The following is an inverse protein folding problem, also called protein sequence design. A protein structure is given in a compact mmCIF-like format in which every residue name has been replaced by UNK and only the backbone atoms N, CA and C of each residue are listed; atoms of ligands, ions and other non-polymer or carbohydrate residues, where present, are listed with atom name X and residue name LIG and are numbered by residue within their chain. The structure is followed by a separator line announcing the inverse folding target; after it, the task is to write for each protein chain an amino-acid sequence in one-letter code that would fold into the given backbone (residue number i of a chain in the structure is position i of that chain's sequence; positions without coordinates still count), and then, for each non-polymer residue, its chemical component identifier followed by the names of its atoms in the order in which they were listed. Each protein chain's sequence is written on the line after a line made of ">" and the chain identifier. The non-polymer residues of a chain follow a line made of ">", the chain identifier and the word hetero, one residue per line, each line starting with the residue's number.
data_IF_292969180560
#
_entry.id   IF_292969180560
#
_cell.length_a   1.000
_cell.length_b   1.000
_cell.length_c   1.000
_cell.angle_alpha   90.00
_cell.angle_beta   90.00
_cell.angle_gamma   90.00
#
_symmetry.space_group_name_H-M   'P 1'
#
loop_
_entity.id
_entity.type
_entity.pdbx_description
1 polymer ?
#
# COMPACT_ATOMS: atom_id res chain seq x y z
N UNK A 1 37.36 28.58 -7.76
CA UNK A 1 38.73 29.70 -7.25
C UNK A 1 38.68 31.17 -7.20
N UNK A 2 38.96 32.19 -6.71
CA UNK A 2 38.56 33.29 -7.11
C UNK A 2 40.14 34.04 -7.49
N UNK A 3 40.43 33.32 -8.71
CA UNK A 3 41.71 33.54 -9.54
C UNK A 3 43.07 34.93 -9.86
N UNK A 4 41.67 36.64 -9.48
CA UNK A 4 42.35 37.41 -9.53
C UNK A 4 41.90 38.46 -8.42
N UNK A 5 42.60 39.38 -8.17
CA UNK A 5 42.17 40.54 -6.94
C UNK A 5 40.95 41.19 -7.57
N UNK A 6 40.46 41.44 -8.76
CA UNK A 6 39.48 42.18 -8.90
C UNK A 6 37.96 41.21 -8.34
N UNK A 7 38.28 40.11 -8.33
CA UNK A 7 37.12 38.99 -8.21
C UNK A 7 36.93 38.69 -6.70
N UNK A 8 38.46 39.08 -6.16
CA UNK A 8 38.65 39.06 -4.70
C UNK A 8 37.70 39.87 -3.92
N UNK A 9 37.91 41.41 -4.55
CA UNK A 9 37.21 42.45 -3.91
C UNK A 9 35.84 42.83 -4.25
N UNK A 10 35.18 42.12 -5.59
CA UNK A 10 34.14 42.00 -5.70
C UNK A 10 33.36 40.55 -4.84
N UNK A 11 34.03 40.21 -4.44
CA UNK A 11 33.12 38.56 -3.50
C UNK A 11 33.43 39.49 -2.29
N UNK A 12 34.10 40.02 -1.35
CA UNK A 12 34.58 40.59 -0.29
C UNK A 12 33.32 41.94 0.35
N UNK A 13 33.22 42.70 -1.05
CA UNK A 13 32.42 43.51 -1.33
C UNK A 13 30.56 43.31 -1.04
N UNK A 14 30.32 41.81 -1.86
CA UNK A 14 29.26 41.23 -1.69
C UNK A 14 29.25 40.55 -0.43
N UNK A 15 29.81 39.82 0.39
CA UNK A 15 29.74 39.23 1.40
C UNK A 15 31.29 39.76 2.45
N UNK A 16 30.47 40.96 3.44
CA UNK A 16 31.67 41.92 4.26
C UNK A 16 32.35 40.10 5.24
N UNK A 17 32.97 40.36 5.64
CA UNK A 17 33.72 39.33 6.84
C UNK A 17 33.52 37.55 6.34
N UNK A 18 33.33 37.41 5.09
CA UNK A 18 33.33 36.16 4.67
C UNK A 18 35.00 35.64 4.69
N UNK A 19 35.27 33.95 5.33
CA UNK A 19 36.25 33.51 5.96
C UNK A 19 36.32 32.26 5.10
N UNK A 20 35.54 31.66 4.16
CA UNK A 20 35.79 30.75 3.11
C UNK A 20 34.51 30.66 2.05
N UNK A 21 35.27 29.78 1.03
CA UNK A 21 34.42 29.89 -0.26
C UNK A 21 33.58 28.14 -0.22
N UNK A 22 32.78 28.08 -0.82
CA UNK A 22 31.54 28.95 -1.53
C UNK A 22 30.86 29.70 -0.40
N UNK A 23 30.02 30.51 -0.26
CA UNK A 23 28.76 31.76 0.16
C UNK A 23 27.73 31.09 -0.63
N UNK A 24 26.82 30.94 -0.49
CA UNK A 24 25.46 30.42 -0.95
C UNK A 24 24.44 31.38 -0.14
N UNK A 25 23.68 32.10 -1.76
CA UNK A 25 22.33 32.80 -1.67
C UNK A 25 21.40 31.73 -2.13
N UNK A 26 20.19 32.06 -1.25
CA UNK A 26 18.59 31.53 -1.69
C UNK A 26 18.08 32.64 -1.86
N UNK A 27 17.63 33.16 -2.94
CA UNK A 27 16.11 34.01 -3.54
C UNK A 27 17.02 35.82 -2.50
N UNK A 28 18.66 36.02 -3.41
CA UNK A 28 18.81 37.17 -2.99
C UNK A 28 19.53 37.04 -1.03
N UNK A 29 18.77 35.95 -0.32
CA UNK A 29 18.77 36.16 1.36
C UNK A 29 20.30 35.47 1.17
N UNK A 30 21.51 35.66 2.09
CA UNK A 30 22.66 34.96 2.18
C UNK A 30 22.43 34.04 3.16
N UNK A 31 22.61 32.67 2.70
CA UNK A 31 22.54 31.70 3.81
C UNK A 31 23.98 31.30 4.50
N UNK A 32 25.14 31.30 3.88
CA UNK A 32 26.55 31.80 4.48
C UNK A 32 27.28 30.15 3.40
N UNK A 33 28.00 29.56 4.15
CA UNK A 33 28.87 28.23 3.60
C UNK A 33 27.87 27.01 3.32
N UNK A 34 28.82 25.98 2.99
CA UNK A 34 27.76 25.04 2.90
C UNK A 34 27.29 24.23 4.03
N UNK A 35 27.97 24.40 5.37
CA UNK A 35 27.51 23.69 6.53
C UNK A 35 26.44 24.68 6.68
N UNK A 36 26.26 25.75 6.34
CA UNK A 36 25.23 26.71 6.79
C UNK A 36 24.04 26.23 5.64
N UNK A 37 23.90 25.97 5.08
CA UNK A 37 23.32 25.77 3.95
C UNK A 37 22.50 24.05 4.60
N UNK A 38 23.28 23.07 5.01
CA UNK A 38 23.48 21.86 5.22
C UNK A 38 22.10 22.53 6.66
N UNK A 39 22.86 23.12 7.80
CA UNK A 39 21.90 23.05 8.64
C UNK A 39 20.29 24.28 8.48
N UNK A 40 20.60 24.47 7.05
CA UNK A 40 19.21 25.40 6.66
C UNK A 40 18.04 24.31 6.06
N UNK A 41 18.89 23.30 5.59
CA UNK A 41 18.70 22.64 4.25
C UNK A 41 16.98 21.78 4.44
N UNK A 42 16.79 21.52 5.76
CA UNK A 42 15.38 20.85 6.51
C UNK A 42 14.24 21.89 6.11
N UNK A 43 14.90 23.18 6.29
CA UNK A 43 13.97 23.85 6.57
C UNK A 43 13.64 25.25 5.09
N UNK A 44 14.41 25.04 3.87
CA UNK A 44 14.66 25.03 2.82
C UNK A 44 13.91 24.12 1.97
N UNK A 45 13.90 22.91 2.29
CA UNK A 45 12.74 21.17 1.75
C UNK A 45 11.79 21.81 1.93
N UNK A 46 11.09 22.24 3.01
CA UNK A 46 9.88 22.34 3.52
C UNK A 46 9.44 23.56 2.76
N UNK A 47 10.43 24.68 2.24
CA UNK A 47 9.49 25.90 0.85
C UNK A 47 9.54 25.67 -0.26
N UNK A 48 10.05 24.46 -0.46
CA UNK A 48 9.82 23.95 -2.05
C UNK A 48 8.54 22.73 -1.97
N UNK A 49 7.52 23.10 -0.93
CA UNK A 49 6.33 22.03 -0.96
C UNK A 49 6.21 20.39 -0.80
N UNK A 50 6.66 20.35 0.37
CA UNK A 50 7.20 18.96 0.82
C UNK A 50 5.67 18.41 1.22
N UNK A 51 5.71 16.82 0.98
CA UNK A 51 4.70 15.98 1.07
C UNK A 51 3.07 16.52 2.20
N UNK A 52 4.10 16.82 3.40
CA UNK A 52 3.20 17.88 4.46
C UNK A 52 2.39 19.10 4.43
N UNK A 53 3.04 19.79 3.23
CA UNK A 53 2.92 21.14 2.93
C UNK A 53 1.98 21.14 1.58
N UNK A 54 1.18 22.64 2.05
CA UNK A 54 0.26 23.08 1.09
C UNK A 54 0.80 22.96 -0.14
N UNK A 55 0.85 22.16 -1.56
CA UNK A 55 0.72 23.22 -2.84
C UNK A 55 -0.10 24.57 -2.96
N UNK A 56 0.85 25.69 -3.52
CA UNK A 56 0.94 26.58 -3.86
C UNK A 56 -0.41 26.97 -5.15
N UNK A 57 0.23 26.26 -6.39
CA UNK A 57 -0.51 25.87 -7.33
C UNK A 57 -0.50 24.57 -8.06
N UNK A 58 -1.36 24.57 -9.05
CA UNK A 58 -1.94 23.12 -9.50
C UNK A 58 -0.44 22.39 -9.84
N UNK A 59 0.34 23.41 -10.79
CA UNK A 59 1.79 23.26 -11.80
C UNK A 59 2.60 23.76 -11.36
N UNK A 60 3.77 23.61 -11.18
CA UNK A 60 4.82 22.37 -11.67
C UNK A 60 4.11 21.07 -10.60
N UNK A 61 4.32 20.11 -10.77
CA UNK A 61 3.72 19.14 -9.89
C UNK A 61 5.48 18.40 -9.54
N UNK A 62 5.08 18.24 -7.92
CA UNK A 62 6.46 17.89 -7.24
C UNK A 62 6.49 16.14 -7.11
N UNK A 63 5.32 15.40 -7.03
CA UNK A 63 4.92 14.52 -7.16
C UNK A 63 4.42 13.65 -8.54
N UNK A 64 4.86 13.90 -10.06
CA UNK A 64 4.19 13.66 -10.69
C UNK A 64 3.44 12.15 -10.96
N UNK A 65 4.64 10.98 -10.37
CA UNK A 65 4.23 9.73 -9.89
C UNK A 65 2.62 9.29 -8.94
N UNK A 66 1.90 10.85 -8.27
CA UNK A 66 0.81 10.58 -7.56
C UNK A 66 -0.17 10.63 -8.69
N UNK A 67 0.15 11.63 -9.63
CA UNK A 67 -0.40 12.31 -10.58
C UNK A 67 -0.95 10.98 -11.57
N UNK A 68 0.68 10.45 -11.74
CA UNK A 68 0.27 8.55 -12.58
C UNK A 68 -0.70 7.95 -12.44
N UNK A 69 -0.42 7.65 -10.71
CA UNK A 69 -1.17 6.58 -10.53
C UNK A 69 -2.91 6.90 -10.62
N UNK A 70 -3.19 8.24 -9.96
CA UNK A 70 -4.62 9.23 -9.89
C UNK A 70 -5.05 8.73 -10.70
N UNK A 71 -4.27 9.02 -12.10
CA UNK A 71 -4.82 8.93 -13.36
C UNK A 71 -5.25 6.89 -13.81
N UNK A 72 -4.33 6.53 -13.98
CA UNK A 72 -4.85 4.83 -13.58
C UNK A 72 -5.52 4.32 -12.88
N UNK A 73 -5.61 4.82 -11.58
CA UNK A 73 -7.23 3.79 -10.81
C UNK A 73 -8.05 4.59 -11.53
N UNK A 74 -8.40 5.93 -11.98
CA UNK A 74 -9.54 6.85 -12.07
C UNK A 74 -9.88 5.73 -13.35
N UNK A 75 -9.30 5.44 -14.77
CA UNK A 75 -9.16 4.76 -15.84
C UNK A 75 -9.63 3.19 -15.39
N UNK A 76 -9.34 2.89 -14.26
CA UNK A 76 -9.83 1.17 -13.66
C UNK A 76 -11.44 1.91 -12.66
N UNK A 77 -11.99 2.93 -13.06
CA UNK A 77 -13.26 2.94 -12.23
C UNK A 77 -14.51 1.53 -13.06
N UNK A 78 -14.97 1.50 -12.36
CA UNK A 78 -16.21 0.41 -12.14
C UNK A 78 -16.83 0.72 -10.70
N UNK A 79 -18.13 0.22 -10.88
CA UNK A 79 -19.43 0.43 -9.69
C UNK A 79 -20.15 -1.12 -9.60
N UNK A 80 -20.54 -1.24 -8.50
CA UNK A 80 -20.91 -2.67 -8.16
C UNK A 80 -22.07 -3.48 -8.52
N UNK A 81 -22.78 -1.84 -9.69
CA UNK A 81 -24.07 -2.69 -10.52
C UNK A 81 -23.26 -3.19 -11.93
N UNK A 82 -22.34 -3.08 -12.40
CA UNK A 82 -21.40 -3.85 -13.46
C UNK A 82 -21.69 -5.28 -13.38
N UNK A 83 -21.49 -5.93 -12.20
CA UNK A 83 -21.31 -7.33 -11.76
C UNK A 83 -22.83 -7.78 -12.02
N UNK A 84 -22.60 -9.07 -13.02
CA UNK A 84 -23.98 -9.82 -12.83
C UNK A 84 -23.55 -10.97 -11.70
N UNK A 85 -24.32 -11.02 -10.92
CA UNK A 85 -24.68 -12.14 -9.80
C UNK A 85 -25.62 -13.16 -9.80
N UNK A 86 -25.98 -12.90 -11.14
CA UNK A 86 -27.50 -13.76 -11.69
C UNK A 86 -26.86 -15.48 -11.74
N UNK A 87 -25.94 -16.06 -11.99
CA UNK A 87 -25.02 -17.08 -12.07
C UNK A 87 -25.01 -17.36 -10.81
N UNK A 88 -24.77 -16.34 -9.76
CA UNK A 88 -24.23 -16.62 -8.43
C UNK A 88 -25.29 -17.07 -7.62
N UNK A 89 -26.24 -16.47 -7.47
CA UNK A 89 -27.64 -16.78 -7.14
C UNK A 89 -28.19 -18.21 -7.56
N UNK A 90 -27.89 -18.91 -9.15
CA UNK A 90 -27.94 -20.18 -9.75
C UNK A 90 -27.19 -21.10 -8.44
N UNK A 91 -25.89 -21.08 -8.60
CA UNK A 91 -25.01 -21.54 -8.10
C UNK A 91 -25.22 -21.92 -6.66
N UNK A 92 -25.68 -20.40 -6.30
CA UNK A 92 -25.76 -20.57 -4.19
C UNK A 92 -27.38 -21.36 -3.93
N UNK A 93 -28.30 -21.35 -5.10
CA UNK A 93 -29.76 -22.18 -5.04
C UNK A 93 -29.95 -23.50 -5.37
N UNK A 94 -29.36 -23.79 -6.38
CA UNK A 94 -29.26 -24.86 -7.32
C UNK A 94 -28.40 -25.43 -6.62
N UNK A 95 -27.90 -25.68 -5.75
CA UNK A 95 -26.85 -27.20 -4.86
C UNK A 95 -25.43 -27.05 -5.53
N UNK A 96 -24.92 -26.36 -6.57
CA UNK A 96 -23.86 -26.50 -7.15
C UNK A 96 -22.37 -25.90 -6.43
N UNK A 97 -23.09 -25.03 -5.21
CA UNK A 97 -21.93 -24.88 -4.07
C UNK A 97 -22.94 -25.74 -2.87
N UNK A 98 -22.07 -26.43 -2.32
CA UNK A 98 -22.68 -27.01 -1.29
C UNK A 98 -22.36 -26.57 -0.06
N UNK A 99 -23.45 -26.79 1.42
CA UNK A 99 -23.34 -26.73 2.29
C UNK A 99 -21.94 -26.46 3.28
N UNK A 100 -20.59 -26.73 3.20
CA UNK A 100 -19.52 -26.44 3.20
C UNK A 100 -18.80 -25.60 2.89
N UNK A 101 -19.25 -25.61 1.47
CA UNK A 101 -18.56 -24.32 0.41
C UNK A 101 -19.58 -22.99 0.66
N UNK A 102 -20.77 -22.91 1.15
CA UNK A 102 -21.63 -22.08 1.46
C UNK A 102 -20.94 -21.18 3.26
N UNK A 103 -20.78 -21.85 4.13
CA UNK A 103 -20.21 -21.42 5.09
C UNK A 103 -19.07 -20.81 4.99
N UNK A 104 -18.03 -21.40 4.29
CA UNK A 104 -16.47 -21.00 3.77
C UNK A 104 -16.61 -20.19 3.46
N UNK A 105 -17.33 -19.62 2.27
CA UNK A 105 -17.71 -17.90 1.46
C UNK A 105 -18.12 -17.14 2.76
N UNK A 106 -19.38 -17.56 3.55
CA UNK A 106 -20.24 -16.10 4.17
C UNK A 106 -19.03 -16.29 5.49
N UNK A 107 -18.07 -17.19 5.65
CA UNK A 107 -16.87 -16.57 7.02
C UNK A 107 -15.67 -16.00 6.19
N UNK A 108 -15.56 -15.90 5.34
CA UNK A 108 -15.12 -15.38 4.89
C UNK A 108 -15.19 -13.75 4.09
N UNK A 109 -16.30 -13.76 3.90
CA UNK A 109 -17.23 -12.48 3.51
C UNK A 109 -17.68 -11.71 5.06
N UNK A 110 -17.69 -12.42 6.04
CA UNK A 110 -17.99 -11.95 7.62
C UNK A 110 -16.43 -10.86 7.88
N UNK A 111 -15.76 -11.23 7.79
CA UNK A 111 -14.31 -10.57 7.64
C UNK A 111 -14.14 -9.38 6.47
N UNK A 112 -14.38 -9.78 5.49
CA UNK A 112 -13.60 -9.09 4.43
C UNK A 112 -14.56 -7.55 4.07
N UNK A 113 -16.03 -7.48 4.50
CA UNK A 113 -16.78 -6.72 4.68
C UNK A 113 -16.38 -5.45 5.10
N UNK A 114 -15.81 -5.65 6.36
CA UNK A 114 -15.91 -4.79 7.78
C UNK A 114 -13.93 -4.42 7.70
N UNK A 115 -13.14 -5.10 6.54
CA UNK A 115 -12.33 -4.78 6.59
C UNK A 115 -11.38 -3.88 5.55
N UNK A 116 -12.39 -3.13 4.60
CA UNK A 116 -12.56 -2.45 3.81
C UNK A 116 -12.96 -0.88 4.08
N UNK A 117 -13.95 -1.32 5.58
CA UNK A 117 -14.31 -0.07 6.53
C UNK A 117 -12.94 0.50 7.13
N UNK A 118 -12.37 -0.42 7.55
CA UNK A 118 -11.78 -0.11 8.61
C UNK A 118 -9.90 0.51 7.40
N UNK A 119 -9.86 -0.18 6.40
CA UNK A 119 -9.09 0.65 4.97
C UNK A 119 -9.62 2.46 4.73
N UNK A 120 -10.60 2.10 4.36
CA UNK A 120 -11.37 3.37 3.98
C UNK A 120 -11.36 4.35 5.18
N UNK A 121 -11.57 4.26 6.25
CA UNK A 121 -11.47 5.23 7.58
C UNK A 121 -10.24 5.39 7.58
N UNK A 122 -9.40 4.68 7.43
CA UNK A 122 -7.34 5.26 7.38
C UNK A 122 -6.78 6.21 7.11
N UNK A 123 -7.54 6.06 5.49
CA UNK A 123 -7.18 6.94 4.58
C UNK A 123 -7.93 8.22 5.18
N UNK A 124 -9.56 8.34 5.12
CA UNK A 124 -10.01 9.59 5.76
C UNK A 124 -9.24 10.25 7.01
N UNK A 125 -9.15 9.32 7.95
CA UNK A 125 -8.88 10.25 9.76
C UNK A 125 -7.25 10.37 9.64
N UNK A 126 -6.71 9.01 8.87
CA UNK A 126 -5.22 9.52 9.06
C UNK A 126 -4.51 10.20 7.94
N UNK A 127 -4.65 9.94 6.73
CA UNK A 127 -3.37 10.32 5.67
C UNK A 127 -3.96 11.79 5.00
N UNK A 128 -5.27 11.42 4.75
CA UNK A 128 -5.96 12.50 3.99
C UNK A 128 -5.38 14.30 4.93
N UNK A 129 -5.62 13.80 6.31
CA UNK A 129 -5.49 15.43 7.11
C UNK A 129 -4.25 15.26 6.92
N UNK A 130 -2.90 14.59 7.46
CA UNK A 130 -2.04 14.83 7.12
C UNK A 130 -1.08 15.41 6.08
N UNK A 131 -1.30 14.28 4.78
CA UNK A 131 -0.29 14.68 3.65
C UNK A 131 -1.19 15.79 2.80
N UNK A 132 -0.56 16.89 2.98
CA UNK A 132 -1.14 18.65 2.46
C UNK A 132 -0.77 18.93 0.94
N UNK A 133 0.22 18.32 0.27
CA UNK A 133 0.39 18.01 -0.93
C UNK A 133 -0.38 17.57 -1.92
N UNK A 134 -0.87 18.35 -2.54
CA UNK A 134 -1.98 18.18 -3.88
C UNK A 134 -2.55 17.05 -4.58
N UNK A 135 -1.20 16.94 -5.18
CA UNK A 135 -0.87 15.77 -5.83
C UNK A 135 -1.31 14.36 -5.31
N UNK A 136 -0.42 14.11 -3.74
CA UNK A 136 -0.62 13.29 -3.35
C UNK A 136 -2.30 13.00 -2.45
N UNK A 137 -2.69 14.06 -1.82
CA UNK A 137 -4.00 14.04 -1.36
C UNK A 137 -5.07 13.26 -2.30
N UNK A 138 -4.84 14.29 -3.91
CA UNK A 138 -5.52 13.24 -4.66
C UNK A 138 -5.90 11.92 -5.19
N UNK A 139 -4.84 11.39 -5.07
CA UNK A 139 -4.56 9.90 -4.25
C UNK A 139 -4.88 9.02 -3.71
N UNK A 140 -4.75 9.52 -2.62
CA UNK A 140 -4.74 9.48 -1.25
C UNK A 140 -6.71 9.59 -1.41
N UNK A 141 -7.43 9.99 -1.99
CA UNK A 141 -8.69 10.43 -1.42
C UNK A 141 -9.82 9.79 -2.51
N UNK A 142 -8.68 9.50 -3.93
CA UNK A 142 -9.08 8.56 -4.67
C UNK A 142 -9.02 7.56 -4.14
N UNK A 143 -8.10 6.44 -3.62
CA UNK A 143 -8.36 5.59 -2.99
C UNK A 143 -9.06 5.56 -1.64
N UNK A 144 -10.01 6.20 -1.32
CA UNK A 144 -10.41 6.12 -0.10
C UNK A 144 -11.54 6.49 -0.54
N UNK A 145 -11.96 6.81 -2.20
CA UNK A 145 -13.50 6.51 -2.38
C UNK A 145 -13.84 5.36 -3.01
N UNK A 146 -12.44 4.92 -3.62
CA UNK A 146 -12.58 3.67 -3.93
C UNK A 146 -12.65 1.93 -3.36
N UNK A 147 -12.47 2.07 -1.51
CA UNK A 147 -13.11 1.34 -0.86
C UNK A 147 -14.82 1.38 -0.45
N UNK A 148 -15.52 2.83 -0.32
CA UNK A 148 -16.33 2.74 -0.30
C UNK A 148 -17.47 2.04 -1.65
N UNK A 149 -17.10 1.71 -2.98
CA UNK A 149 -17.63 1.19 -4.13
C UNK A 149 -16.70 -0.75 -3.42
N UNK A 150 -15.83 -1.11 -3.01
CA UNK A 150 -15.36 -2.20 -2.58
C UNK A 150 -16.52 -2.20 -1.31
N UNK A 151 -16.99 -1.97 -0.50
CA UNK A 151 -17.88 -2.13 1.09
C UNK A 151 -19.62 -2.59 -0.09
N UNK A 152 -19.85 -1.57 -1.08
CA UNK A 152 -21.04 -1.71 -1.41
C UNK A 152 -20.75 -2.97 -2.48
N UNK A 153 -20.04 -3.75 -3.26
CA UNK A 153 -19.78 -4.43 -4.22
C UNK A 153 -20.06 -5.61 -3.05
N UNK A 154 -19.08 -5.51 -2.25
CA UNK A 154 -19.51 -7.26 -1.37
C UNK A 154 -20.56 -7.00 -0.52
N UNK A 155 -21.56 -5.59 -0.18
CA UNK A 155 -22.80 -5.65 0.23
C UNK A 155 -23.57 -6.35 -0.51
N UNK A 156 -23.59 -5.79 -1.93
CA UNK A 156 -24.92 -6.19 -2.74
C UNK A 156 -24.75 -7.68 -2.90
N UNK A 157 -22.86 -8.39 -2.90
CA UNK A 157 -22.94 -9.54 -3.39
C UNK A 157 -23.53 -10.83 -1.70
N UNK A 158 -23.39 -9.84 -0.82
CA UNK A 158 -23.79 -10.45 0.77
C UNK A 158 -25.82 -10.68 0.49
N UNK A 159 -26.29 -9.37 0.36
CA UNK A 159 -27.30 -9.03 0.10
C UNK A 159 -27.83 -10.59 -1.72
N UNK A 160 -27.42 -10.53 -2.10
CA UNK A 160 -27.88 -11.07 -3.45
C UNK A 160 -28.02 -12.83 -2.61
N UNK A 161 -26.83 -13.27 -2.19
CA UNK A 161 -26.57 -14.68 -1.60
C UNK A 161 -27.97 -14.96 -0.92
N UNK A 162 -28.46 -14.00 0.23
CA UNK A 162 -29.23 -13.81 0.97
C UNK A 162 -28.92 -13.94 2.15
N UNK A 163 -27.78 -13.44 2.50
CA UNK A 163 -27.05 -13.15 3.89
C UNK A 163 -27.59 -12.38 4.66
N UNK A 164 -28.27 -12.42 5.89
CA UNK A 164 -28.87 -11.65 6.89
C UNK A 164 -27.49 -10.94 7.42
N UNK A 165 -28.57 -9.78 8.02
CA UNK A 165 -27.64 -8.35 8.38
C UNK A 165 -26.60 -8.70 9.43
N UNK A 166 -26.99 -9.62 10.06
CA UNK A 166 -26.24 -10.28 11.32
C UNK A 166 -24.68 -10.64 10.94
N UNK A 167 -24.77 -10.86 9.71
CA UNK A 167 -23.06 -11.93 9.51
C UNK A 167 -22.63 -10.71 9.31
N UNK A 168 -22.89 -9.24 8.92
CA UNK A 168 -22.15 -7.86 9.42
C UNK A 168 -21.43 -7.46 10.63
N UNK A 169 -21.89 -8.12 12.02
CA UNK A 169 -21.32 -8.15 13.30
C UNK A 169 -21.06 -9.34 13.63
N UNK A 170 -21.16 -10.55 12.62
CA UNK A 170 -20.50 -11.68 13.48
C UNK A 170 -19.15 -12.08 13.63
N UNK A 171 -18.33 -10.88 12.71
CA UNK A 171 -17.21 -11.33 12.77
C UNK A 171 -16.58 -10.93 14.10
N UNK A 172 -17.22 -9.94 14.90
CA UNK A 172 -16.44 -9.55 16.68
C UNK A 172 -17.25 -11.14 17.59
N UNK A 173 -17.48 -11.93 17.07
CA UNK A 173 -17.81 -13.09 17.92
C UNK A 173 -16.41 -14.14 17.47
N UNK A 174 -15.41 -13.99 16.69
CA UNK A 174 -14.23 -14.30 16.19
C UNK A 174 -13.21 -13.93 16.44
N UNK A 175 -12.58 -13.92 18.16
CA UNK A 175 -11.17 -13.33 18.09
C UNK A 175 -10.33 -13.42 16.94
N UNK A 176 -10.22 -13.94 16.35
CA UNK A 176 -9.05 -13.88 15.06
C UNK A 176 -9.66 -12.83 14.19
N UNK A 177 -10.45 -12.67 13.90
CA UNK A 177 -11.47 -12.50 13.14
C UNK A 177 -10.81 -10.19 13.84
N UNK A 178 -11.47 -10.30 15.28
CA UNK A 178 -11.64 -8.95 15.90
C UNK A 178 -10.21 -8.48 16.16
N UNK A 179 -9.30 -9.35 16.49
CA UNK A 179 -7.92 -8.87 16.61
C UNK A 179 -7.21 -8.34 14.74
N UNK A 180 -7.54 -8.61 14.38
CA UNK A 180 -7.69 -9.01 12.39
C UNK A 180 -7.66 -7.20 12.34
N UNK A 181 -9.17 -6.98 12.62
CA UNK A 181 -9.58 -5.38 11.92
C UNK A 181 -9.00 -4.43 13.05
N UNK A 182 -8.84 -4.99 14.64
CA UNK A 182 -8.27 -4.21 15.11
C UNK A 182 -6.68 -3.56 15.26
N UNK A 183 -5.69 -4.72 14.38
CA UNK A 183 -4.80 -4.10 13.58
C UNK A 183 -4.93 -3.84 13.27
N UNK A 184 -5.68 -3.43 11.92
CA UNK A 184 -5.45 -3.01 10.65
C UNK A 184 -6.15 -1.43 10.82
N UNK A 185 -6.74 -1.06 11.79
CA UNK A 185 -7.17 -0.28 12.27
C UNK A 185 -6.53 0.81 12.90
N UNK A 186 -5.55 0.15 13.87
CA UNK A 186 -4.66 0.59 14.93
C UNK A 186 -3.42 1.82 13.95
N UNK A 187 -3.24 2.52 13.94
CA UNK A 187 -2.40 3.51 13.79
C UNK A 187 -1.46 4.94 14.05
N UNK A 188 -0.75 4.89 14.50
CA UNK A 188 0.04 6.84 14.83
C UNK A 188 0.37 7.32 14.09
N UNK A 189 -0.32 8.07 13.82
CA UNK A 189 0.20 9.70 12.85
C UNK A 189 0.94 10.70 13.66
N UNK A 190 1.14 10.75 14.99
CA UNK A 190 1.33 11.52 16.14
C UNK A 190 3.06 12.08 15.62
N UNK A 191 3.92 11.30 15.22
CA UNK A 191 4.88 11.30 14.86
C UNK A 191 5.50 10.98 13.91
N UNK A 192 6.49 11.68 13.21
CA UNK A 192 7.34 11.40 12.18
C UNK A 192 7.42 10.24 11.76
N UNK A 193 7.94 9.47 12.43
CA UNK A 193 8.18 7.92 12.69
C UNK A 193 6.69 7.00 12.64
N UNK A 194 5.79 7.80 13.76
CA UNK A 194 4.63 6.53 13.62
C UNK A 194 4.18 7.28 12.13
N UNK A 195 4.09 8.44 11.67
CA UNK A 195 3.38 8.55 10.27
C UNK A 195 3.99 7.22 9.25
N UNK A 196 5.47 7.57 8.90
CA UNK A 196 6.21 6.52 8.27
C UNK A 196 5.79 4.45 8.58
N UNK A 197 5.79 4.64 9.92
CA UNK A 197 5.44 3.14 10.47
C UNK A 197 3.63 2.80 9.72
N UNK A 198 2.96 3.69 10.17
CA UNK A 198 2.04 3.90 9.66
C UNK A 198 1.19 3.37 7.79
N UNK A 199 2.68 4.48 7.32
CA UNK A 199 2.36 4.02 5.44
C UNK A 199 3.11 2.61 5.28
N UNK A 200 4.24 1.88 5.90
CA UNK A 200 4.40 0.70 5.84
C UNK A 200 3.60 -0.20 5.80
N UNK A 201 2.42 -0.02 7.14
CA UNK A 201 1.74 -0.75 7.61
C UNK A 201 0.44 -0.98 6.66
N UNK A 202 0.06 0.21 5.92
CA UNK A 202 -1.23 0.20 5.07
C UNK A 202 -0.46 -0.49 3.91
N UNK A 203 0.47 -0.66 3.07
CA UNK A 203 1.49 -1.30 2.44
C UNK A 203 0.68 -2.39 2.97
N UNK A 204 1.01 -3.20 4.08
CA UNK A 204 0.61 -4.72 4.73
C UNK A 204 -0.62 -5.06 4.59
N UNK A 205 -1.49 -3.95 5.07
CA UNK A 205 -3.30 -3.89 5.53
C UNK A 205 -3.82 -4.36 3.71
N UNK A 206 -3.35 -3.66 2.84
CA UNK A 206 -3.98 -3.74 1.52
C UNK A 206 -2.88 -4.51 0.44
N UNK A 207 -2.22 -4.65 0.78
CA UNK A 207 -1.31 -5.69 0.17
C UNK A 207 -0.46 -7.40 0.72
N UNK A 208 -1.08 -7.15 2.04
CA UNK A 208 -1.30 -8.97 2.44
C UNK A 208 -2.43 -9.49 3.30
N UNK A 209 -3.07 -8.37 4.25
CA UNK A 209 -4.27 -8.65 4.82
C UNK A 209 -5.60 -8.92 4.54
N UNK A 210 -5.73 -8.83 3.81
CA UNK A 210 -6.90 -9.01 2.29
C UNK A 210 -6.54 -10.50 0.96
N UNK A 211 -5.44 -10.55 1.25
CA UNK A 211 -5.12 -11.51 -0.03
C UNK A 211 -5.26 -12.86 0.64
N UNK A 212 -5.33 -13.05 1.90
CA UNK A 212 -5.94 -14.63 2.19
C UNK A 212 -7.23 -14.90 1.63
N UNK A 213 -8.19 -14.10 1.50
CA UNK A 213 -9.55 -13.72 1.85
C UNK A 213 -9.44 -13.79 0.29
N UNK A 214 -9.24 -12.85 -0.83
CA UNK A 214 -9.16 -12.87 -2.15
C UNK A 214 -8.95 -14.27 -2.75
N UNK A 215 -7.15 -15.01 -2.20
CA UNK A 215 -7.49 -16.25 -2.95
C UNK A 215 -8.29 -16.99 -2.72
N UNK A 216 -9.11 -17.40 -1.47
CA UNK A 216 -10.34 -18.14 -1.20
C UNK A 216 -11.22 -18.24 -2.20
N UNK A 217 -12.02 -16.57 -2.32
CA UNK A 217 -12.87 -16.55 -2.92
C UNK A 217 -12.61 -17.22 -4.69
N UNK A 218 -11.61 -16.70 -4.88
CA UNK A 218 -10.97 -16.63 -6.39
C UNK A 218 -10.93 -18.30 -6.98
N UNK A 219 -10.60 -19.33 -5.60
CA UNK A 219 -10.64 -20.33 -6.18
C UNK A 219 -12.00 -21.08 -6.12
N UNK A 220 -13.50 -20.65 -6.69
CA UNK A 220 -14.26 -20.88 -6.71
C UNK A 220 -14.77 -20.53 -8.35
N UNK A 221 -13.66 -19.89 -9.04
CA UNK A 221 -13.96 -19.20 -10.37
C UNK A 221 -13.27 -20.43 -10.95
N UNK A 222 -11.84 -20.90 -10.25
CA UNK A 222 -11.35 -22.07 -11.51
C UNK A 222 -12.20 -23.18 -11.83
N UNK A 223 -13.09 -23.40 -10.84
CA UNK A 223 -14.05 -24.45 -10.89
C UNK A 223 -15.52 -24.34 -11.47
N UNK A 224 -15.27 -22.80 -12.15
CA UNK A 224 -16.60 -22.44 -12.43
C UNK A 224 -17.65 -22.24 -11.99
N UNK A 225 -17.22 -21.95 -10.67
CA UNK A 225 -18.10 -21.68 -9.43
C UNK A 225 -18.35 -19.85 -9.30
N UNK A 226 -19.32 -19.48 -8.84
CA UNK A 226 -19.15 -18.46 -8.41
C UNK A 226 -19.12 -17.00 -8.86
N UNK A 227 -19.10 -16.98 -10.00
CA UNK A 227 -18.26 -15.98 -11.43
C UNK A 227 -18.15 -14.60 -10.77
N UNK A 228 -19.48 -13.96 -10.26
CA UNK A 228 -19.62 -12.78 -9.89
C UNK A 228 -18.79 -12.52 -9.34
N UNK A 229 -18.90 -12.99 -7.84
CA UNK A 229 -17.87 -13.33 -6.79
C UNK A 229 -16.76 -12.70 -7.36
N UNK A 230 -16.16 -13.77 -7.81
CA UNK A 230 -14.62 -14.14 -8.48
C UNK A 230 -14.79 -12.53 -9.39
N UNK A 231 -15.40 -12.27 -10.19
CA UNK A 231 -15.64 -10.72 -10.70
C UNK A 231 -15.49 -9.74 -9.45
N UNK A 232 -15.60 -9.28 -8.65
CA UNK A 232 -15.88 -8.71 -7.67
C UNK A 232 -14.55 -9.04 -6.96
N UNK A 233 -14.02 -9.94 -6.03
CA UNK A 233 -12.16 -10.27 -6.14
C UNK A 233 -11.55 -9.59 -7.11
N UNK A 234 -11.39 -9.88 -8.47
CA UNK A 234 -10.85 -9.52 -9.57
C UNK A 234 -10.68 -8.37 -9.26
N UNK A 235 -12.15 -7.09 -9.47
CA UNK A 235 -11.56 -5.72 -9.97
C UNK A 235 -10.92 -5.35 -8.68
N UNK A 236 -11.41 -5.67 -7.17
CA UNK A 236 -10.77 -5.07 -5.51
C UNK A 236 -9.02 -5.89 -5.94
N UNK A 237 -9.06 -6.87 -5.96
CA UNK A 237 -7.62 -6.79 -5.84
C UNK A 237 -6.38 -6.09 -7.53
N UNK A 238 -6.95 -5.38 -8.40
CA UNK A 238 -6.43 -4.54 -9.24
C UNK A 238 -6.62 -3.60 -8.46
N UNK A 239 -7.78 -2.96 -8.11
CA UNK A 239 -7.28 -1.95 -6.90
C UNK A 239 -6.51 -1.42 -6.22
N UNK A 240 -6.37 -2.22 -5.01
CA UNK A 240 -5.57 -2.62 -3.68
C UNK A 240 -4.39 -2.93 -4.73
N UNK A 241 -3.67 -3.58 -6.06
CA UNK A 241 -2.09 -3.32 -6.43
C UNK A 241 -2.05 -2.11 -6.69
N UNK A 242 -2.73 -1.32 -7.05
CA UNK A 242 -2.69 0.15 -7.31
C UNK A 242 -2.36 1.35 -5.93
N UNK A 243 -2.95 0.67 -4.72
CA UNK A 243 -3.05 1.58 -3.99
C UNK A 243 -1.90 1.08 -2.79
N UNK A 244 -1.40 -0.53 -2.93
CA UNK A 244 -0.36 -0.64 -2.89
C UNK A 244 1.19 0.22 -3.09
N UNK A 245 1.05 0.19 -4.63
CA UNK A 245 2.52 0.55 -5.75
C UNK A 245 1.84 2.04 -5.18
N UNK A 246 0.90 2.79 -5.05
CA UNK A 246 0.95 4.04 -4.74
C UNK A 246 1.70 4.41 -2.71
N UNK A 247 1.23 3.58 -2.04
CA UNK A 247 1.66 3.76 -0.64
C UNK A 247 3.27 3.55 -0.60
N UNK A 248 3.52 2.76 -1.38
CA UNK A 248 4.91 2.17 -1.71
C UNK A 248 5.74 3.34 -1.89
N UNK A 249 5.36 4.15 -3.10
CA UNK A 249 6.17 5.48 -3.77
C UNK A 249 5.87 6.81 -2.31
N UNK A 250 4.63 6.46 -1.82
CA UNK A 250 4.44 7.71 -0.78
C UNK A 250 5.01 7.29 0.27
N UNK A 251 5.63 5.96 0.99
CA UNK A 251 6.37 5.95 1.98
C UNK A 251 8.16 5.79 1.31
N UNK A 252 8.25 5.80 0.70
CA UNK A 252 9.52 6.03 -0.43
C UNK A 252 10.24 7.60 -0.28
N UNK A 253 9.51 8.57 -0.58
CA UNK A 253 8.83 9.83 -0.83
C UNK A 253 9.11 10.12 0.31
N UNK A 254 8.53 9.24 1.35
CA UNK A 254 8.19 10.29 3.17
C UNK A 254 9.73 9.77 3.73
N UNK A 255 9.89 8.45 3.63
CA UNK A 255 11.58 8.75 4.03
C UNK A 255 12.63 8.98 3.44
N UNK A 256 12.59 9.64 2.18
CA UNK A 256 13.50 10.27 2.02
C UNK A 256 13.10 12.27 1.80
N UNK A 257 12.35 12.46 2.33
CA UNK A 257 11.74 13.78 2.89
C UNK A 257 12.39 13.60 4.64
N UNK A 258 12.50 12.54 5.18
CA UNK A 258 12.68 12.38 6.52
C UNK A 258 13.67 11.56 6.87
N UNK A 259 14.93 11.61 6.20
CA UNK A 259 15.99 10.87 6.67
C UNK A 259 16.30 10.27 8.14
N UNK A 260 16.35 10.56 8.91
CA UNK A 260 16.02 11.10 10.55
C UNK A 260 15.73 9.57 11.20
N UNK A 261 14.66 9.13 10.82
CA UNK A 261 13.62 8.58 11.13
C UNK A 261 14.23 6.99 10.37
N UNK A 262 14.59 7.03 9.54
CA UNK A 262 15.09 5.82 9.01
C UNK A 262 16.35 5.30 9.86
N UNK A 263 16.24 4.74 10.63
CA UNK A 263 17.45 3.69 11.36
C UNK A 263 17.28 2.61 11.82
N UNK A 264 17.74 1.85 12.59
CA UNK A 264 17.80 -0.08 12.47
C UNK A 264 16.41 -0.01 13.31
N UNK A 265 16.42 0.45 14.02
CA UNK A 265 14.97 0.06 14.81
C UNK A 265 13.51 -0.01 14.30
N UNK A 266 13.27 1.73 13.18
CA UNK A 266 12.53 1.71 12.22
C UNK A 266 12.46 0.61 11.27
N UNK A 267 13.23 0.29 10.55
CA UNK A 267 13.65 -0.75 9.77
C UNK A 267 13.29 -2.31 10.60
N UNK A 268 13.38 -2.69 11.85
CA UNK A 268 13.07 -3.69 12.44
C UNK A 268 11.77 -3.68 13.04
N UNK A 269 11.26 -2.27 13.15
CA UNK A 269 9.59 -2.21 13.66
C UNK A 269 8.79 -2.78 12.41
N UNK A 270 9.50 -2.66 11.24
CA UNK A 270 8.34 -3.05 9.85
C UNK A 270 8.36 -4.21 9.54
N UNK A 271 9.72 -4.85 10.22
CA UNK A 271 9.94 -6.23 9.80
C UNK A 271 8.67 -6.63 10.72
N UNK A 272 8.33 -6.07 11.82
CA UNK A 272 7.61 -6.81 13.24
C UNK A 272 6.10 -6.47 12.53
N UNK A 273 6.13 -5.35 12.19
CA UNK A 273 4.31 -5.22 11.25
C UNK A 273 4.17 -6.16 10.44
N UNK A 274 4.97 -6.69 9.43
CA UNK A 274 4.77 -7.48 8.23
C UNK A 274 5.00 -8.79 9.14
N UNK A 275 5.36 -9.64 10.11
CA UNK A 275 5.35 -10.82 10.70
C UNK A 275 3.93 -10.92 11.58
N UNK A 276 3.98 -10.20 12.29
CA UNK A 276 2.34 -9.83 12.73
C UNK A 276 1.08 -10.21 12.12
N UNK A 277 1.46 -9.27 10.71
CA UNK A 277 0.61 -9.71 9.64
C UNK A 277 0.12 -10.63 9.19
N UNK A 278 1.38 -11.32 8.96
CA UNK A 278 1.03 -12.81 8.75
C UNK A 278 0.43 -13.96 9.58
N UNK A 279 0.93 -13.66 10.97
CA UNK A 279 0.84 -14.55 12.25
C UNK A 279 -1.20 -14.28 12.22
N UNK A 280 -1.60 -13.34 12.14
CA UNK A 280 -3.39 -12.47 12.03
C UNK A 280 -3.81 -13.82 10.85
N UNK A 281 -3.10 -13.71 9.62
CA UNK A 281 -3.39 -14.48 8.63
C UNK A 281 -3.29 -15.64 8.82
N UNK A 282 -2.42 -16.23 9.21
CA UNK A 282 -2.26 -17.55 9.73
C UNK A 282 -3.73 -18.12 10.26
N UNK A 283 -3.92 -17.18 11.40
CA UNK A 283 -5.18 -17.53 12.27
C UNK A 283 -6.65 -17.47 11.98
N UNK A 284 -6.68 -16.70 10.87
CA UNK A 284 -7.86 -16.41 10.10
C UNK A 284 -7.92 -17.23 8.89
N UNK A 285 -6.87 -17.99 8.42
CA UNK A 285 -6.86 -19.05 7.21
C UNK A 285 -7.08 -20.43 7.92
N UNK A 286 -6.61 -20.85 9.59
CA UNK A 286 -7.00 -21.79 10.32
C UNK A 286 -8.32 -21.65 10.65
N UNK A 287 -9.14 -20.52 10.89
CA UNK A 287 -10.35 -20.52 11.38
C UNK A 287 -11.46 -20.74 10.33
N UNK A 288 -11.07 -20.20 8.84
CA UNK A 288 -11.62 -20.37 7.66
C UNK A 288 -11.49 -22.02 7.37
N UNK A 289 -10.62 -22.64 7.31
CA UNK A 289 -10.38 -24.07 7.30
C UNK A 289 -11.19 -24.70 8.57
N UNK A 290 -11.18 -24.28 9.38
CA UNK A 290 -12.19 -25.28 10.80
C UNK A 290 -13.72 -25.48 10.44
N UNK A 291 -14.17 -24.23 9.13
CA UNK A 291 -15.77 -24.00 9.29
C UNK A 291 -15.76 -24.49 7.70
N UNK A 292 -14.92 -25.09 7.01
CA UNK A 292 -15.01 -25.73 5.46
C UNK A 292 -13.78 -25.70 4.84
N UNK A 293 -14.03 -26.95 4.05
CA UNK A 293 -12.90 -27.55 3.23
C UNK A 293 -13.37 -26.61 1.95
N UNK A 294 -12.50 -26.59 0.57
CA UNK A 294 -12.61 -26.17 -0.49
C UNK A 294 -11.65 -27.23 -1.57
N UNK A 295 -12.23 -27.50 -2.60
CA UNK A 295 -12.04 -28.22 -3.35
C UNK A 295 -10.16 -27.64 -4.13
N UNK A 296 -9.34 -28.33 -4.49
CA UNK A 296 -8.17 -27.96 -4.96
C UNK A 296 -7.33 -26.72 -4.34
N UNK A 297 -7.47 -26.49 -3.18
CA UNK A 297 -6.50 -25.29 -2.68
C UNK A 297 -6.52 -25.60 -0.32
N UNK A 298 -5.39 -25.84 -0.61
CA UNK A 298 -5.30 -26.04 0.84
C UNK A 298 -4.46 -25.10 1.54
N UNK A 299 -4.97 -25.02 2.93
CA UNK A 299 -4.38 -24.32 4.02
C UNK A 299 -3.22 -24.17 4.18
N UNK A 300 -2.00 -24.79 3.63
CA UNK A 300 -0.70 -24.48 3.63
C UNK A 300 -0.41 -23.97 2.70
N UNK A 301 -1.09 -23.97 1.34
CA UNK A 301 -0.41 -22.87 0.47
C UNK A 301 -0.80 -21.68 0.69
N UNK A 302 -2.31 -21.71 0.72
CA UNK A 302 -2.79 -20.10 0.84
C UNK A 302 -1.40 -19.37 2.44
N UNK A 303 -1.19 -20.07 3.63
CA UNK A 303 -0.33 -19.89 4.12
C UNK A 303 1.38 -19.30 3.42
N UNK A 304 1.42 -20.31 2.73
CA UNK A 304 2.80 -20.13 1.99
C UNK A 304 2.43 -18.60 1.14
N UNK A 305 1.54 -18.72 0.90
CA UNK A 305 1.41 -17.44 -0.56
C UNK A 305 1.42 -16.37 0.71
N UNK A 306 0.84 -16.23 1.96
CA UNK A 306 0.67 -14.99 2.15
C UNK A 306 2.12 -14.45 2.66
N UNK A 307 2.97 -15.83 2.87
CA UNK A 307 4.40 -15.53 3.22
C UNK A 307 5.45 -14.77 1.90
N UNK A 308 4.86 -14.90 0.81
CA UNK A 308 5.43 -14.61 -0.86
C UNK A 308 4.80 -13.16 -0.94
N UNK A 309 3.96 -13.07 -0.82
CA UNK A 309 3.16 -11.34 -1.20
C UNK A 309 4.05 -10.23 -0.16
N UNK A 310 4.29 -11.20 0.82
CA UNK A 310 4.61 -10.24 2.13
C UNK A 310 5.67 -9.87 1.99
N UNK A 311 7.07 -10.84 1.08
CA UNK A 311 8.66 -10.54 0.69
C UNK A 311 8.26 -9.84 -0.03
N UNK A 312 7.16 -9.90 -1.21
CA UNK A 312 7.24 -8.36 -2.40
C UNK A 312 6.51 -7.22 -1.29
N UNK A 313 6.10 -7.07 -0.55
CA UNK A 313 5.51 -5.97 0.48
C UNK A 313 6.97 -5.15 0.67
N UNK A 314 7.57 -6.12 1.35
CA UNK A 314 9.25 -6.02 1.71
C UNK A 314 9.83 -5.12 0.73
N UNK A 315 9.70 -6.06 -0.58
CA UNK A 315 10.70 -5.53 -1.36
C UNK A 315 10.24 -3.92 -1.86
N UNK A 316 9.39 -3.97 -2.08
CA UNK A 316 8.34 -2.70 -2.55
C UNK A 316 8.27 -1.39 -1.68
N UNK A 317 8.78 -1.55 0.01
CA UNK A 317 9.29 -0.59 0.65
C UNK A 317 10.87 -0.33 0.49
N UNK A 318 11.87 -0.92 0.13
CA UNK A 318 13.15 -1.12 -0.20
C UNK A 318 13.90 -1.98 0.99
N UNK A 319 12.58 -3.11 1.49
CA UNK A 319 13.67 -3.71 2.72
C UNK A 319 14.21 -5.60 1.77
N UNK A 320 14.63 -5.78 2.61
CA UNK A 320 15.14 -7.32 2.44
C UNK A 320 13.51 -8.12 2.73
N UNK A 321 14.11 -9.56 1.67
CA UNK A 321 12.93 -10.60 2.36
C UNK A 321 13.15 -11.20 3.67
N UNK A 322 11.73 -11.31 4.20
CA UNK A 322 11.88 -12.24 5.85
C UNK A 322 11.47 -13.89 5.24
N UNK A 323 10.89 -14.17 4.58
CA UNK A 323 10.66 -15.52 4.87
C UNK A 323 11.30 -15.98 3.49
N UNK A 324 11.50 -15.44 3.03
CA UNK A 324 12.46 -16.07 1.50
C UNK A 324 12.35 -17.05 1.11
N UNK A 325 10.53 -16.78 0.18
CA UNK A 325 9.88 -17.63 -0.33
C UNK A 325 10.25 -16.89 -1.79
N UNK A 326 10.67 -17.67 -2.67
CA UNK A 326 11.55 -17.38 -4.01
C UNK A 326 9.91 -17.45 -5.38
N UNK A 327 9.41 -18.65 -5.13
CA UNK A 327 8.35 -19.02 -6.24
C UNK A 327 7.24 -18.67 -5.95
N UNK A 328 5.93 -18.32 -6.77
CA UNK A 328 4.56 -18.45 -6.25
C UNK A 328 4.42 -19.79 -6.07
N UNK A 329 3.45 -20.09 -5.10
CA UNK A 329 2.54 -21.47 -4.30
C UNK A 329 1.85 -21.70 -4.67
N UNK A 330 1.10 -20.35 -5.57
CA UNK A 330 0.09 -20.51 -6.90
C UNK A 330 0.09 -19.71 -7.38
N UNK A 331 0.41 -20.85 -9.19
CA UNK A 331 0.58 -20.16 -10.13
C UNK A 331 -0.57 -20.00 -10.63
N UNK A 332 -1.95 -20.30 -10.59
CA UNK A 332 -2.61 -20.52 -11.35
C UNK A 332 -3.50 -19.23 -10.99
N UNK A 333 -3.59 -18.72 -10.16
CA UNK A 333 -3.71 -17.12 -9.08
C UNK A 333 -3.14 -15.98 -10.48
N UNK A 334 -1.83 -16.37 -10.77
CA UNK A 334 -1.59 -15.43 -11.92
C UNK A 334 -2.58 -15.37 -13.07
N UNK A 335 -2.72 -16.54 -14.09
CA UNK A 335 -3.46 -17.03 -14.91
C UNK A 335 -5.10 -16.15 -14.87
N UNK A 336 -5.50 -16.52 -13.36
CA UNK A 336 -7.01 -15.74 -13.50
C UNK A 336 -6.56 -14.30 -13.49
N UNK A 337 -5.59 -13.60 -12.92
CA UNK A 337 -5.33 -12.61 -12.76
C UNK A 337 -5.19 -11.88 -14.28
N UNK A 338 -4.36 -12.59 -14.83
CA UNK A 338 -3.99 -12.20 -16.23
C UNK A 338 -5.06 -11.93 -17.39
N UNK A 339 -5.97 -12.70 -17.12
CA UNK A 339 -7.21 -13.08 -17.94
C UNK A 339 -8.10 -11.85 -17.82
N UNK A 340 -7.83 -11.13 -16.99
CA UNK A 340 -8.47 -9.65 -16.79
C UNK A 340 -7.93 -8.89 -17.07
N UNK A 341 -7.07 -8.55 -18.23
CA UNK A 341 -6.05 -7.55 -19.00
C UNK A 341 -5.05 -6.89 -17.09
N UNK A 342 -4.49 -7.75 -17.04
CA UNK A 342 -3.43 -7.61 -15.99
C UNK A 342 -2.34 -8.25 -16.44
N UNK A 343 -1.18 -7.36 -17.50
CA UNK A 343 -0.03 -7.56 -17.85
C UNK A 343 0.77 -7.67 -16.47
N UNK A 344 1.35 -8.41 -15.83
CA UNK A 344 2.86 -8.06 -15.25
C UNK A 344 2.78 -7.48 -14.05
N UNK A 345 1.83 -6.97 -12.75
CA UNK A 345 1.88 -6.37 -12.04
C UNK A 345 2.67 -6.93 -10.89
N UNK A 346 3.02 -8.23 -11.02
CA UNK A 346 3.59 -8.68 -9.76
C UNK A 346 5.10 -9.17 -10.06
N UNK A 347 5.38 -9.34 -10.90
CA UNK A 347 6.79 -10.16 -11.71
C UNK A 347 7.40 -9.30 -12.27
N UNK A 348 7.35 -8.18 -12.96
CA UNK A 348 7.85 -7.49 -14.23
C UNK A 348 8.61 -6.07 -13.36
N UNK A 349 7.48 -5.20 -12.03
CA UNK A 349 8.22 -4.42 -11.36
C UNK A 349 8.75 -5.47 -10.16
N UNK A 350 8.93 -6.38 -9.29
CA UNK A 350 9.38 -7.07 -8.21
C UNK A 350 10.83 -7.26 -9.01
N UNK A 351 11.13 -7.32 -10.17
CA UNK A 351 12.52 -7.91 -10.57
C UNK A 351 13.42 -6.83 -10.52
N UNK A 352 12.75 -5.00 -11.64
CA UNK A 352 13.60 -3.93 -11.39
C UNK A 352 14.23 -3.46 -10.07
N UNK A 353 13.28 -4.20 -8.71
CA UNK A 353 13.29 -3.75 -7.39
C UNK A 353 14.51 -4.54 -7.08
N UNK A 354 13.91 -5.65 -7.39
CA UNK A 354 15.64 -7.29 -7.07
C UNK A 354 16.90 -6.75 -7.76
N UNK A 355 17.15 -5.94 -8.51
CA UNK A 355 18.10 -5.07 -9.11
C UNK A 355 18.93 -3.94 -8.08
N UNK A 356 17.59 -3.29 -7.92
CA UNK A 356 18.01 -2.12 -6.83
C UNK A 356 18.48 -2.05 -5.43
N UNK A 357 17.87 -3.51 -5.15
CA UNK A 357 18.07 -3.56 -3.57
C UNK A 357 18.86 -4.44 -3.71
N UNK A 358 19.32 -5.14 -4.11
CA UNK A 358 20.66 -6.23 -3.93
C UNK A 358 21.92 -5.75 -3.99
N UNK A 359 22.22 -4.49 -4.50
CA UNK A 359 23.89 -3.51 -4.32
C UNK A 359 23.97 -3.07 -3.50
N UNK A 360 22.98 -2.20 -2.68
CA UNK A 360 23.12 -1.21 -1.49
C UNK A 360 22.11 -1.15 -0.78
N UNK A 361 22.62 -0.72 0.29
CA UNK A 361 22.07 -0.30 1.52
C UNK A 361 21.67 0.64 1.88
N UNK A 362 20.54 1.32 2.53
CA UNK A 362 19.46 2.96 2.30
C UNK A 362 20.92 3.78 2.23
N UNK A 363 21.85 3.62 2.51
CA UNK A 363 22.60 4.97 2.43
C UNK A 363 23.51 4.82 0.81
N UNK A 364 23.34 3.84 0.18
CA UNK A 364 23.33 3.89 -1.53
C UNK A 364 22.58 4.40 -1.87
N UNK A 365 21.61 4.61 -1.93
CA UNK A 365 20.14 4.50 -2.08
C UNK A 365 20.38 6.47 -2.37
N UNK A 366 20.52 6.91 -1.01
CA UNK A 366 20.28 8.30 -0.59
C UNK A 366 21.58 9.12 -1.21
N UNK A 367 22.79 8.17 -1.32
CA UNK A 367 24.00 9.01 -1.73
C UNK A 367 23.85 9.75 -3.39
N UNK A 368 23.47 8.56 -4.05
CA UNK A 368 23.00 8.51 -5.79
C UNK A 368 22.17 9.44 -6.07
N UNK A 369 21.00 10.26 -5.26
CA UNK A 369 20.18 11.27 -4.81
C UNK A 369 21.01 12.70 -4.51
N UNK A 370 22.01 13.25 -4.27
CA UNK A 370 22.72 14.13 -4.01
C UNK A 370 23.79 14.39 -5.23
N UNK A 371 23.42 13.95 -6.57
CA UNK A 371 24.17 14.20 -8.04
C UNK A 371 23.92 14.31 -8.60
N UNK A 372 22.47 15.12 -9.17
CA UNK A 372 22.65 16.43 -10.38
C UNK A 372 21.67 17.31 -10.07
#
# INVERSE_FOLDING_TARGET
>A
MLDNEEQRLEFYQKVPGARSVPQIYIDDKHIGTYDDLMRVADTLVKKIGGLLEFSETYKPFHYPWAVDITTRHEKAHWIEDEIDLSEDVTDWKGGKITEVEKDYITNVLRLFTQSDVAVGQNYYDQFVPKFKNNEVRNMLGSFAAREGIHQRAYALLNETLGLPDSEYHAFLEYSEMADKIDYMMKSDTSTMRGLGLSLAKSVMNEGVALFASFVMLLNFQRFGKMKGMGKVVEWSIRDESIHVEGNSKLFKAFCAEHPRIVDADFKQDIYELARHAVKLEDKFIDLAYKMGTVEGLEAAEVKQYIRYITDRRLLQLGLRTNFKVKENPLPWLEWVLNGADHTNFFENRVTEYEVAGLTGGWEEAYSQGAVS
#
